data_IF_271365343436
#
_entry.id   IF_271365343436
#
_cell.length_a   1.000
_cell.length_b   1.000
_cell.length_c   1.000
_cell.angle_alpha   90.00
_cell.angle_beta   90.00
_cell.angle_gamma   90.00
#
_symmetry.space_group_name_H-M   'P 1'
#
loop_
_entity.id
_entity.type
_entity.pdbx_description
1 polymer ?
#
# COMPACT_ATOMS: atom_id res chain seq x y z
N UNK A 1 20.19 -22.89 -56.70
CA UNK A 1 19.96 -23.05 -55.42
C UNK A 1 20.30 -22.30 -54.35
N UNK A 2 21.48 -21.58 -54.27
CA UNK A 2 22.10 -20.32 -53.50
C UNK A 2 21.19 -19.47 -53.39
N UNK A 3 20.44 -19.09 -54.69
CA UNK A 3 19.50 -17.63 -54.10
C UNK A 3 17.97 -18.34 -53.33
N UNK A 4 17.75 -19.43 -53.22
CA UNK A 4 16.67 -20.06 -53.01
C UNK A 4 17.03 -20.19 -51.24
N UNK A 5 18.46 -20.34 -51.00
CA UNK A 5 18.57 -20.42 -49.35
C UNK A 5 18.99 -19.16 -48.72
N UNK A 6 19.37 -18.48 -49.61
CA UNK A 6 19.05 -16.49 -49.29
C UNK A 6 17.59 -16.23 -48.96
N UNK A 7 17.06 -16.62 -49.40
CA UNK A 7 15.35 -15.97 -49.66
C UNK A 7 14.83 -16.94 -48.41
N UNK A 8 15.32 -18.44 -48.32
CA UNK A 8 14.79 -19.31 -47.00
C UNK A 8 15.49 -18.83 -46.05
N UNK A 9 16.55 -18.15 -45.85
CA UNK A 9 17.10 -18.21 -44.53
C UNK A 9 16.98 -16.39 -44.14
N UNK A 10 16.43 -15.88 -44.79
CA UNK A 10 15.94 -14.07 -44.72
C UNK A 10 14.35 -14.36 -44.24
N UNK A 11 13.20 -14.98 -44.70
CA UNK A 11 12.14 -15.28 -43.96
C UNK A 11 12.27 -15.91 -42.73
N UNK A 12 12.76 -17.15 -42.37
CA UNK A 12 13.29 -17.54 -41.06
C UNK A 12 13.69 -16.06 -40.12
N UNK A 13 14.63 -15.46 -40.62
CA UNK A 13 14.90 -14.65 -40.08
C UNK A 13 13.97 -13.63 -39.51
N UNK A 14 13.40 -12.99 -40.27
CA UNK A 14 12.21 -11.76 -40.09
C UNK A 14 10.90 -13.19 -39.66
N UNK A 15 10.60 -14.21 -39.50
CA UNK A 15 9.72 -14.80 -38.13
C UNK A 15 10.29 -14.91 -37.11
N UNK A 16 11.51 -15.16 -37.13
CA UNK A 16 12.09 -15.06 -35.55
C UNK A 16 12.12 -13.99 -35.03
N UNK A 17 12.44 -12.42 -35.77
CA UNK A 17 12.29 -11.50 -35.21
C UNK A 17 10.58 -11.11 -34.75
N UNK A 18 9.37 -11.44 -35.50
CA UNK A 18 8.06 -11.13 -35.01
C UNK A 18 7.22 -12.41 -33.99
N UNK A 19 8.50 -13.21 -33.37
CA UNK A 19 7.63 -14.01 -32.37
C UNK A 19 8.42 -14.07 -31.23
N UNK A 20 8.99 -12.65 -30.88
CA UNK A 20 9.33 -12.12 -30.22
C UNK A 20 9.01 -10.79 -29.77
N UNK A 21 7.42 -10.74 -29.76
CA UNK A 21 6.45 -10.07 -28.94
C UNK A 21 6.47 -10.27 -27.26
N UNK A 22 7.30 -9.85 -26.40
CA UNK A 22 6.59 -9.80 -25.30
C UNK A 22 5.77 -8.88 -24.96
N UNK A 23 4.55 -9.29 -25.09
CA UNK A 23 3.64 -8.64 -24.29
C UNK A 23 3.67 -7.95 -22.56
N UNK A 24 3.88 -6.63 -22.66
CA UNK A 24 3.96 -6.19 -20.95
C UNK A 24 2.58 -5.57 -20.48
N UNK A 25 2.26 -6.49 -19.87
CA UNK A 25 0.55 -5.60 -19.41
C UNK A 25 1.26 -4.63 -18.13
N UNK A 26 1.52 -3.60 -18.23
CA UNK A 26 1.70 -2.42 -17.39
C UNK A 26 0.17 -2.39 -16.81
N UNK A 27 0.47 -2.36 -15.46
CA UNK A 27 -0.60 -1.33 -14.65
C UNK A 27 -0.08 -0.30 -14.08
N UNK A 28 -1.09 0.71 -13.93
CA UNK A 28 -1.08 2.06 -13.57
C UNK A 28 -2.37 2.36 -12.38
N UNK A 29 -1.56 3.39 -11.33
CA UNK A 29 -2.75 3.79 -10.59
C UNK A 29 -3.24 5.32 -11.02
N UNK A 30 -4.06 5.66 -11.33
CA UNK A 30 -4.73 6.68 -11.62
C UNK A 30 -4.27 8.15 -10.36
N UNK A 31 -4.87 9.19 -10.88
CA UNK A 31 -4.48 10.17 -9.49
C UNK A 31 -5.57 10.08 -8.19
N UNK A 32 -6.53 9.66 -8.17
CA UNK A 32 -7.46 9.63 -7.40
C UNK A 32 -6.47 8.41 -6.46
N UNK A 33 -6.80 6.99 -7.33
CA UNK A 33 -5.56 5.56 -6.42
C UNK A 33 -4.63 6.54 -5.93
N UNK A 34 -3.69 7.21 -6.22
CA UNK A 34 -2.60 7.27 -5.75
C UNK A 34 -2.70 8.28 -4.89
N UNK A 35 -4.03 9.15 -4.70
CA UNK A 35 -4.22 10.08 -3.60
C UNK A 35 -3.72 9.35 -2.13
N UNK A 36 -4.51 8.10 -1.83
CA UNK A 36 -3.86 7.22 -0.53
C UNK A 36 -2.39 7.19 -0.12
N UNK A 37 -1.40 7.48 -1.35
CA UNK A 37 0.10 7.56 -0.92
C UNK A 37 0.84 9.13 -0.84
N UNK A 38 0.45 9.61 -1.94
CA UNK A 38 0.75 10.89 -2.36
C UNK A 38 -0.12 12.05 -1.34
N UNK A 39 -0.77 12.10 -0.56
CA UNK A 39 -1.92 12.81 0.43
C UNK A 39 -0.69 12.80 1.51
N UNK A 40 0.34 12.18 1.95
CA UNK A 40 1.20 12.04 2.61
C UNK A 40 2.52 12.26 2.48
N UNK A 41 3.53 12.38 3.28
CA UNK A 41 4.70 13.36 2.96
C UNK A 41 5.61 12.71 4.52
N UNK A 42 6.71 12.19 4.39
CA UNK A 42 8.00 11.66 4.89
C UNK A 42 7.97 12.71 6.04
N UNK A 43 8.36 12.84 7.37
CA UNK A 43 8.58 13.26 8.40
C UNK A 43 6.98 13.85 8.72
N UNK A 44 6.54 13.06 8.32
CA UNK A 44 4.92 14.55 8.68
C UNK A 44 4.94 13.39 10.25
N UNK A 45 3.68 14.40 10.85
CA UNK A 45 3.72 13.87 12.46
C UNK A 45 2.05 14.29 12.64
N UNK A 46 0.92 12.58 12.85
CA UNK A 46 -0.33 12.39 13.71
C UNK A 46 -0.09 12.43 15.09
N UNK A 47 -1.21 13.44 15.43
CA UNK A 47 -1.19 13.81 16.74
C UNK A 47 -2.34 12.97 17.40
N UNK A 48 -2.39 12.37 18.13
CA UNK A 48 -3.32 11.13 18.76
C UNK A 48 -3.31 11.70 20.06
N UNK A 49 -4.96 11.70 20.92
CA UNK A 49 -5.30 11.54 21.95
C UNK A 49 -6.53 10.30 22.55
N UNK A 50 -5.97 9.74 23.68
CA UNK A 50 -6.93 8.77 24.01
C UNK A 50 -8.32 9.77 25.34
N UNK A 51 -9.35 8.82 25.23
CA UNK A 51 -10.65 9.58 25.90
C UNK A 51 -9.80 9.74 26.86
N UNK A 52 -8.70 9.31 27.83
CA UNK A 52 -8.63 9.55 29.16
C UNK A 52 -6.77 10.32 29.47
N UNK A 53 -7.11 10.95 28.32
CA UNK A 53 -6.04 12.38 28.23
C UNK A 53 -4.62 12.04 27.56
N UNK A 54 -4.14 10.27 27.47
CA UNK A 54 -2.99 9.97 27.23
C UNK A 54 -2.92 10.87 25.76
N UNK A 55 -1.51 11.00 25.96
CA UNK A 55 -1.14 11.66 24.56
C UNK A 55 0.01 10.94 23.20
N UNK A 56 -0.23 10.39 22.33
CA UNK A 56 0.82 9.64 21.74
C UNK A 56 0.94 10.12 20.09
N UNK A 57 1.92 10.11 19.64
CA UNK A 57 2.46 10.80 18.25
C UNK A 57 3.52 9.71 17.62
N UNK A 58 2.57 10.06 16.03
CA UNK A 58 2.86 8.83 15.00
C UNK A 58 3.45 9.94 14.22
N UNK A 59 4.47 9.20 13.46
CA UNK A 59 5.46 9.64 12.57
C UNK A 59 5.56 8.90 11.61
N UNK A 60 5.46 9.40 9.91
CA UNK A 60 5.52 8.78 8.82
C UNK A 60 7.12 8.20 8.41
N UNK A 61 7.82 7.48 8.03
CA UNK A 61 9.06 6.98 7.93
C UNK A 61 9.36 7.23 6.67
N UNK A 62 8.79 6.62 5.77
CA UNK A 62 8.93 6.56 4.44
C UNK A 62 7.59 6.03 3.70
N UNK A 63 7.82 6.56 2.40
CA UNK A 63 6.68 6.69 1.43
C UNK A 63 7.77 5.71 0.32
N UNK A 64 6.93 4.78 -0.28
CA UNK A 64 7.49 3.96 -1.18
C UNK A 64 5.94 3.79 -2.78
N UNK A 65 6.66 4.76 -4.08
CA UNK A 65 5.27 4.59 -4.90
C UNK A 65 6.24 3.86 -6.27
N UNK A 66 5.46 2.61 -6.42
CA UNK A 66 5.51 2.14 -7.58
C UNK A 66 4.73 1.85 -8.87
N UNK A 67 4.50 3.43 -9.69
CA UNK A 67 3.74 3.75 -10.57
C UNK A 67 4.23 3.93 -12.24
N UNK A 68 5.20 3.35 -12.36
CA UNK A 68 5.90 3.48 -14.04
C UNK A 68 6.89 2.53 -13.61
N UNK A 69 6.51 2.20 -15.32
CA UNK A 69 7.54 1.22 -15.64
C UNK A 69 9.11 1.82 -15.41
N UNK A 70 10.70 0.87 -14.83
CA UNK A 70 11.47 1.51 -15.04
C UNK A 70 12.30 1.16 -16.33
N UNK A 71 12.40 1.65 -17.43
CA UNK A 71 12.63 0.91 -18.53
C UNK A 71 14.41 0.80 -18.75
N UNK A 72 15.34 0.92 -17.41
CA UNK A 72 16.27 0.86 -17.20
C UNK A 72 16.37 -0.77 -16.55
N UNK A 73 15.48 -1.06 -15.57
CA UNK A 73 15.70 -2.21 -15.15
C UNK A 73 15.82 -3.66 -16.09
N UNK A 74 16.98 -4.11 -16.34
CA UNK A 74 17.32 -5.02 -16.78
C UNK A 74 16.27 -6.39 -16.67
N UNK A 75 16.29 -6.68 -15.39
CA UNK A 75 15.83 -8.27 -14.54
C UNK A 75 14.29 -8.10 -14.90
N UNK A 76 13.86 -7.24 -15.95
CA UNK A 76 12.36 -7.52 -16.39
C UNK A 76 12.46 -8.39 -17.82
N UNK A 77 13.59 -8.40 -18.27
CA UNK A 77 14.14 -8.92 -19.64
C UNK A 77 13.67 -10.40 -19.92
N UNK A 78 13.98 -10.94 -18.66
CA UNK A 78 14.10 -12.25 -18.83
C UNK A 78 12.87 -13.24 -18.66
N UNK A 79 11.76 -12.86 -18.65
CA UNK A 79 10.12 -13.72 -18.41
C UNK A 79 9.24 -13.32 -19.76
N UNK A 80 9.25 -14.34 -20.20
CA UNK A 80 8.10 -14.38 -21.00
C UNK A 80 6.53 -13.58 -21.13
N UNK A 81 6.61 -13.71 -19.76
CA UNK A 81 5.18 -12.74 -19.87
C UNK A 81 5.43 -11.59 -18.22
N UNK A 82 5.37 -10.69 -18.40
CA UNK A 82 6.25 -9.83 -17.21
C UNK A 82 4.59 -9.10 -17.21
N UNK A 83 3.78 -8.92 -16.21
CA UNK A 83 3.21 -8.36 -15.69
C UNK A 83 3.53 -7.22 -14.41
N UNK A 84 3.26 -5.72 -14.82
CA UNK A 84 3.37 -4.69 -13.76
C UNK A 84 2.95 -4.06 -12.92
N UNK A 85 2.69 -4.61 -11.67
CA UNK A 85 1.99 -4.15 -10.69
C UNK A 85 1.89 -2.98 -10.38
N UNK A 86 1.24 -1.84 -10.42
CA UNK A 86 1.12 -0.63 -9.34
C UNK A 86 1.08 -0.74 -7.83
N UNK A 87 2.07 0.48 -7.39
CA UNK A 87 1.24 0.02 -5.83
C UNK A 87 2.54 1.09 -5.30
N UNK A 88 2.35 0.58 -3.91
CA UNK A 88 3.03 1.58 -2.09
C UNK A 88 2.98 1.58 -1.16
N UNK A 89 3.58 1.99 -0.56
CA UNK A 89 3.28 1.80 0.45
C UNK A 89 3.80 2.80 1.58
N UNK A 90 3.23 3.01 2.62
CA UNK A 90 3.54 4.42 3.90
C UNK A 90 3.90 3.11 5.31
N UNK A 91 4.87 3.55 5.38
CA UNK A 91 5.73 3.07 6.29
C UNK A 91 5.55 4.17 8.01
N UNK A 92 5.61 3.72 8.87
CA UNK A 92 5.00 4.55 10.09
C UNK A 92 5.49 3.89 11.72
N UNK A 93 5.61 5.12 12.32
CA UNK A 93 6.01 3.90 13.51
C UNK A 93 5.73 5.64 15.07
N UNK A 94 5.33 5.27 15.84
CA UNK A 94 5.66 5.84 17.44
C UNK A 94 6.52 6.68 17.37
N UNK A 95 6.25 7.81 17.98
CA UNK A 95 7.57 8.88 18.36
C UNK A 95 8.50 8.08 19.15
N UNK A 96 8.04 7.13 20.20
CA UNK A 96 8.54 6.69 21.11
C UNK A 96 9.59 5.17 20.30
N UNK A 97 9.31 4.93 19.60
CA UNK A 97 10.39 4.14 19.19
C UNK A 97 11.03 4.28 17.77
N UNK A 98 12.13 3.73 17.21
CA UNK A 98 12.89 3.79 15.65
C UNK A 98 12.76 3.27 15.28
N UNK A 99 11.90 1.95 15.16
CA UNK A 99 11.49 1.13 14.10
C UNK A 99 10.20 1.05 13.27
N UNK A 100 10.02 1.31 12.32
CA UNK A 100 8.58 1.36 11.94
C UNK A 100 7.34 0.05 12.29
N UNK A 101 7.14 0.51 12.93
CA UNK A 101 5.97 -0.32 13.62
C UNK A 101 4.38 -0.51 13.02
N UNK A 102 4.06 0.22 11.64
CA UNK A 102 3.01 0.53 10.89
C UNK A 102 3.27 0.68 9.64
N UNK A 103 2.44 -0.17 8.04
CA UNK A 103 2.56 0.25 7.03
C UNK A 103 1.11 0.09 6.54
N UNK A 104 1.10 1.10 5.82
CA UNK A 104 -0.47 1.00 4.72
C UNK A 104 0.35 0.02 3.64
N UNK A 105 0.16 -0.61 2.74
CA UNK A 105 -0.18 -1.02 1.05
C UNK A 105 -0.87 -0.80 0.39
N UNK A 106 -0.88 0.02 -0.18
CA UNK A 106 -2.22 -0.06 -1.59
C UNK A 106 -1.47 -0.82 -2.98
N UNK A 107 -2.20 -1.15 -3.25
CA UNK A 107 -1.54 -2.43 -4.62
C UNK A 107 -2.93 -2.66 -6.19
N UNK A 108 -2.30 -2.30 -7.17
CA UNK A 108 -3.44 -2.62 -8.39
C UNK A 108 -2.85 -3.62 -8.88
N UNK A 109 -3.69 -4.92 -8.95
CA UNK A 109 -2.91 -5.67 -9.79
C UNK A 109 -3.38 -6.23 -11.44
N UNK A 110 -4.38 -5.08 -11.79
CA UNK A 110 -4.97 -4.45 -13.25
C UNK A 110 -5.53 -3.80 -13.36
N UNK A 111 -5.19 -3.00 -14.32
CA UNK A 111 -5.80 -1.68 -15.14
C UNK A 111 -7.68 -1.44 -14.65
N UNK A 112 -8.24 -2.47 -14.91
CA UNK A 112 -9.70 -2.52 -14.83
C UNK A 112 -10.31 -2.94 -13.49
N UNK A 113 -9.21 -3.27 -12.37
CA UNK A 113 -10.07 -3.71 -10.96
C UNK A 113 -9.41 -2.19 -10.03
N UNK A 114 -10.48 -1.93 -9.31
CA UNK A 114 -9.98 -1.24 -7.94
C UNK A 114 -8.38 -1.53 -7.33
N UNK A 115 -7.89 -0.86 -6.63
CA UNK A 115 -7.07 -0.92 -5.87
C UNK A 115 -7.70 -2.15 -4.72
N UNK A 116 -6.27 -2.50 -4.10
CA UNK A 116 -6.35 -3.51 -3.07
C UNK A 116 -5.45 -3.00 -1.66
N UNK A 117 -6.01 -3.68 -0.71
CA UNK A 117 -5.45 -2.63 0.54
C UNK A 117 -4.98 -3.95 1.73
N UNK A 118 -3.91 -3.25 2.26
CA UNK A 118 -3.32 -4.15 3.18
C UNK A 118 -2.92 -2.97 4.31
N UNK A 119 -3.04 -3.34 5.19
CA UNK A 119 -2.66 -2.71 6.48
C UNK A 119 -1.86 -3.13 8.04
N UNK A 120 -1.42 -2.54 8.30
CA UNK A 120 -0.55 -3.77 9.64
C UNK A 120 -0.06 -1.87 10.83
N UNK A 121 -0.48 -2.21 12.00
CA UNK A 121 0.17 -1.95 13.07
C UNK A 121 0.15 -2.62 14.19
N UNK A 122 1.24 -2.15 15.24
CA UNK A 122 2.19 -2.87 16.39
C UNK A 122 2.08 -4.64 16.12
N UNK A 123 2.41 -5.24 14.99
CA UNK A 123 2.66 -6.73 14.54
C UNK A 123 1.04 -7.45 14.31
N UNK A 124 -0.06 -6.30 13.83
CA UNK A 124 -1.34 -7.07 13.66
C UNK A 124 -1.22 -6.39 12.27
N UNK A 125 -1.80 -7.44 11.05
CA UNK A 125 -1.70 -7.18 10.20
C UNK A 125 -2.86 -7.63 9.13
N UNK A 126 -3.46 -7.00 7.84
CA UNK A 126 -4.41 -7.57 7.16
C UNK A 126 -3.59 -8.07 6.08
N UNK A 127 -4.15 -9.37 5.23
CA UNK A 127 -4.22 -9.57 4.15
C UNK A 127 -4.63 -8.46 3.15
N UNK A 128 -4.06 -8.66 2.23
CA UNK A 128 -4.15 -7.89 1.08
C UNK A 128 -5.69 -7.74 0.66
N UNK A 129 -6.64 -6.97 0.41
CA UNK A 129 -7.80 -7.34 0.16
C UNK A 129 -8.75 -6.17 -0.33
N UNK A 130 -9.53 -6.20 -1.31
CA UNK A 130 -10.58 -5.02 -1.84
C UNK A 130 -11.81 -4.52 -0.60
N UNK A 131 -10.85 -3.89 0.22
CA UNK A 131 -11.38 -3.08 1.27
C UNK A 131 -12.88 -1.95 1.15
N UNK A 132 -13.92 -1.93 1.77
CA UNK A 132 -15.04 -1.29 1.31
C UNK A 132 -14.53 0.03 1.90
N UNK A 133 -14.58 1.36 1.37
CA UNK A 133 -14.65 2.33 2.65
C UNK A 133 -15.73 2.47 2.60
N UNK A 134 -15.20 3.40 4.14
CA UNK A 134 -16.34 3.00 5.49
C UNK A 134 -16.48 4.75 5.93
N UNK A 135 -17.36 5.03 6.65
CA UNK A 135 -17.75 6.69 7.22
C UNK A 135 -17.23 6.34 8.89
N UNK A 136 -16.55 7.00 9.37
CA UNK A 136 -16.23 6.96 11.04
C UNK A 136 -16.59 8.80 11.61
N UNK A 137 -16.99 8.79 12.41
CA UNK A 137 -17.23 10.02 13.25
C UNK A 137 -15.86 10.14 14.54
N UNK A 138 -15.17 11.16 14.59
CA UNK A 138 -14.57 11.66 15.52
C UNK A 138 -14.61 12.75 16.04
N UNK A 139 -14.79 13.00 17.11
CA UNK A 139 -14.94 14.34 17.87
C UNK A 139 -15.52 15.19 17.30
N UNK A 140 -17.07 14.79 16.66
CA UNK A 140 -17.71 15.97 15.66
C UNK A 140 -17.03 16.38 14.42
N UNK A 141 -16.27 15.24 13.98
CA UNK A 141 -15.73 15.15 12.21
C UNK A 141 -16.27 14.12 11.99
N UNK A 142 -16.56 14.01 10.60
CA UNK A 142 -17.22 13.37 9.84
C UNK A 142 -16.29 12.91 8.95
N UNK A 143 -15.44 11.29 8.68
CA UNK A 143 -14.60 11.02 7.26
C UNK A 143 -15.11 9.82 6.78
N UNK A 144 -15.67 10.40 5.94
CA UNK A 144 -16.22 9.23 4.55
C UNK A 144 -15.05 8.42 4.02
N UNK A 145 -13.76 8.52 3.86
CA UNK A 145 -12.75 8.10 3.13
C UNK A 145 -12.09 6.72 3.99
N UNK A 146 -12.72 6.31 4.89
CA UNK A 146 -12.41 5.36 5.87
C UNK A 146 -12.00 4.11 5.16
N UNK A 147 -10.74 3.42 5.09
CA UNK A 147 -9.88 2.00 5.54
C UNK A 147 -10.51 1.22 6.97
N UNK A 148 -11.06 0.91 6.93
CA UNK A 148 -10.94 -0.01 8.77
C UNK A 148 -10.77 -1.33 8.66
N UNK A 149 -9.64 -1.30 9.40
CA UNK A 149 -8.90 -2.84 10.08
C UNK A 149 -9.54 -2.83 11.20
N UNK A 150 -10.19 -4.59 11.20
CA UNK A 150 -10.31 -4.88 12.61
C UNK A 150 -9.97 -6.52 12.96
N UNK A 151 -10.41 -6.58 14.01
CA UNK A 151 -9.79 -7.87 14.32
C UNK A 151 -10.47 -9.20 13.55
N UNK A 152 -11.43 -9.07 12.31
CA UNK A 152 -11.43 -10.10 11.33
C UNK A 152 -10.61 -9.88 10.52
N UNK A 153 -10.41 -8.75 10.22
CA UNK A 153 -10.01 -8.69 8.72
C UNK A 153 -8.37 -8.65 8.99
N UNK A 154 -7.67 -8.85 10.29
CA UNK A 154 -6.54 -9.16 10.44
C UNK A 154 -5.60 -9.71 11.52
N UNK A 155 -4.58 -10.18 11.43
CA UNK A 155 -3.58 -11.84 11.85
C UNK A 155 -2.52 -11.00 12.75
N UNK A 156 -2.39 -11.79 14.07
CA UNK A 156 -1.29 -11.15 14.60
C UNK A 156 -0.07 -11.96 13.72
N UNK A 157 1.19 -11.37 13.53
CA UNK A 157 1.98 -11.93 12.92
C UNK A 157 3.31 -11.92 13.76
N UNK A 158 3.52 -11.05 14.78
CA UNK A 158 4.56 -11.12 15.88
C UNK A 158 4.22 -12.34 17.03
N UNK A 159 5.18 -12.83 17.84
CA UNK A 159 4.88 -13.69 18.61
C UNK A 159 5.65 -12.76 19.31
N UNK A 160 5.19 -11.93 19.90
CA UNK A 160 5.60 -10.73 21.05
C UNK A 160 4.66 -10.82 21.61
N UNK A 161 4.29 -11.35 23.41
CA UNK A 161 3.54 -11.40 23.59
C UNK A 161 2.97 -9.53 24.01
N UNK A 162 2.28 -8.73 23.42
CA UNK A 162 2.19 -7.68 23.43
C UNK A 162 1.18 -7.53 24.39
N UNK A 163 1.61 -6.37 26.04
CA UNK A 163 0.37 -6.73 27.09
C UNK A 163 -1.19 -5.95 27.06
N UNK A 164 -0.69 -5.26 25.57
CA UNK A 164 -2.27 -4.95 24.93
C UNK A 164 -2.75 -4.86 23.67
N UNK A 165 -2.59 -5.99 22.66
CA UNK A 165 -2.79 -6.07 21.29
C UNK A 165 -3.51 -4.83 20.97
N UNK A 166 -3.17 -4.44 20.00
CA UNK A 166 -4.08 -3.66 18.84
C UNK A 166 -5.67 -4.84 18.54
N UNK A 167 -6.48 -4.18 18.57
CA UNK A 167 -8.07 -4.68 18.67
C UNK A 167 -8.32 -3.51 16.85
N UNK A 168 -8.42 -2.84 16.39
CA UNK A 168 -8.85 -1.97 15.68
C UNK A 168 -7.70 -0.78 14.71
N UNK A 169 -7.68 -0.87 13.77
CA UNK A 169 -7.42 0.91 13.57
C UNK A 169 -7.66 1.08 11.93
N UNK A 170 -8.02 3.00 11.81
CA UNK A 170 -8.62 3.63 10.87
C UNK A 170 -7.59 4.40 10.06
N UNK A 171 -7.64 4.32 9.00
CA UNK A 171 -7.01 5.38 7.73
C UNK A 171 -7.46 5.50 6.60
N UNK A 172 -7.90 7.65 6.80
CA UNK A 172 -8.51 8.07 5.56
C UNK A 172 -7.60 8.48 4.52
N UNK A 173 -8.13 8.42 3.36
CA UNK A 173 -7.48 9.02 2.19
C UNK A 173 -6.96 10.18 2.77
N UNK A 174 -7.11 10.97 2.70
CA UNK A 174 -7.16 12.45 3.40
C UNK A 174 -5.84 12.85 4.22
N UNK A 175 -6.37 12.16 5.24
CA UNK A 175 -5.77 12.53 6.69
C UNK A 175 -4.94 11.25 7.36
N UNK A 176 -4.87 10.15 6.73
CA UNK A 176 -3.96 8.97 6.44
C UNK A 176 -4.56 8.13 8.55
N UNK A 177 -3.11 7.79 8.95
CA UNK A 177 -3.80 6.88 10.56
C UNK A 177 -5.11 8.65 11.24
N UNK A 178 -5.99 7.47 11.73
CA UNK A 178 -7.22 8.68 12.00
C UNK A 178 -7.52 8.25 13.57
N UNK A 179 -7.45 6.92 13.28
CA UNK A 179 -7.89 6.40 15.35
C UNK A 179 -7.39 5.14 14.86
N UNK A 180 -6.77 4.34 16.35
CA UNK A 180 -6.89 3.11 16.78
C UNK A 180 -6.95 2.94 17.78
N UNK A 181 -7.50 1.64 18.27
CA UNK A 181 -7.58 1.01 19.44
C UNK A 181 -7.07 -0.31 19.76
N UNK A 182 -7.21 -0.28 21.29
CA UNK A 182 -6.50 -1.51 21.91
C UNK A 182 -7.24 -2.56 22.25
N UNK A 183 -7.13 -3.80 22.91
CA UNK A 183 -8.13 -4.91 23.07
C UNK A 183 -8.62 -4.47 24.63
N UNK A 184 -8.09 -3.61 25.77
CA UNK A 184 -8.67 -3.54 26.55
C UNK A 184 -9.82 -2.08 26.69
N UNK A 185 -9.74 -1.51 25.47
CA UNK A 185 -11.25 -0.75 24.85
C UNK A 185 -10.44 0.91 25.00
N UNK A 186 -8.99 1.08 25.36
CA UNK A 186 -8.37 2.26 25.42
C UNK A 186 -8.67 2.24 23.80
N UNK A 187 -8.64 3.65 23.04
CA UNK A 187 -9.49 4.27 21.97
C UNK A 187 -8.32 5.48 21.74
N UNK A 188 -7.60 5.93 21.03
CA UNK A 188 -6.44 6.84 20.59
C UNK A 188 -7.55 7.37 19.08
N UNK A 189 -7.52 8.73 19.38
CA UNK A 189 -8.68 9.31 17.80
C UNK A 189 -7.33 10.82 17.42
N UNK A 190 -7.16 11.05 16.51
CA UNK A 190 -6.43 11.82 16.03
C UNK A 190 -7.35 13.45 16.34
N UNK A 191 -5.64 14.05 16.63
CA UNK A 191 -6.39 15.52 17.04
C UNK A 191 -5.19 16.53 16.22
N UNK A 192 -5.96 17.30 16.12
CA UNK A 192 -4.91 19.00 15.51
C UNK A 192 -4.08 19.21 16.46
N UNK A 193 -2.59 19.16 15.65
CA UNK A 193 -1.59 19.89 16.79
C UNK A 193 -2.14 21.15 17.43
N UNK A 194 -1.97 21.14 18.68
CA UNK A 194 -1.87 22.02 19.63
C UNK A 194 -1.15 23.23 19.15
#
# INVERSE_FOLDING_TARGET
MKRLLYWVSLILFILFFFHSCVYHYITHMDDDELAWLTNRHEGEYMYFQSENGTKDTIIICQIEISNSLNPFNMTYFNTSNTEYIAGGCIHYRFNRTTACEGTLYVQKLYNNKPVSFSGGLLGRWSRLTLLKLTTLEINNVTFNDILFFDEKDTEQITSVDQVNPIKSFAWSKKYGLVQYSFKDGTVFSRVSKE
#
